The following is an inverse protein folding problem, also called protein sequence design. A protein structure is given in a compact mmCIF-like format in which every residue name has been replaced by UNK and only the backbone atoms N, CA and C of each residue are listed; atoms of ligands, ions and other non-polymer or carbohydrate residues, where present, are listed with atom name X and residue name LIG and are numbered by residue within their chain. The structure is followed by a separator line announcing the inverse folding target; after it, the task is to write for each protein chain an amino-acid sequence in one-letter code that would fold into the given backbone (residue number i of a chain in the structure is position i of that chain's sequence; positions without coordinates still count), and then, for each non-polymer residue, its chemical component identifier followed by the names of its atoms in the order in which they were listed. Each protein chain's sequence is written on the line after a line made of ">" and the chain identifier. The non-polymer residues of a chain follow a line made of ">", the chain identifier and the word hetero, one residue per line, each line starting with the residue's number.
data_IF_015913086929
#
_entry.id   IF_015913086929
#
_cell.length_a   1.000
_cell.length_b   1.000
_cell.length_c   1.000
_cell.angle_alpha   90.00
_cell.angle_beta   90.00
_cell.angle_gamma   90.00
#
_symmetry.space_group_name_H-M   'P 1'
#
loop_
_entity.id
_entity.type
_entity.pdbx_description
1 polymer ?
#
# COMPACT_ATOMS: atom_id res chain seq x y z
N UNK A 1 51.75 -1.45 34.82
CA UNK A 1 52.13 -0.67 33.94
C UNK A 1 50.99 -0.41 32.65
N UNK A 2 50.05 -0.26 32.99
CA UNK A 2 48.75 0.23 31.81
C UNK A 2 48.62 1.57 31.51
N UNK A 3 48.66 1.89 32.62
CA UNK A 3 48.61 3.23 32.47
C UNK A 3 49.72 4.47 31.90
N UNK A 4 50.87 3.73 31.62
CA UNK A 4 51.97 4.32 30.31
C UNK A 4 51.43 4.05 29.10
N UNK A 5 50.95 3.12 28.79
CA UNK A 5 51.02 2.46 27.47
C UNK A 5 49.34 3.38 26.74
N UNK A 6 48.40 3.47 27.97
CA UNK A 6 47.12 4.27 27.42
C UNK A 6 47.22 5.75 27.39
N UNK A 7 48.36 6.55 27.91
CA UNK A 7 48.93 7.70 27.83
C UNK A 7 49.72 8.03 26.35
N UNK A 8 50.49 6.97 26.17
CA UNK A 8 51.33 7.17 25.19
C UNK A 8 50.75 6.49 23.80
N UNK A 9 49.51 5.96 23.79
CA UNK A 9 48.32 5.78 22.85
C UNK A 9 47.59 6.90 22.33
N UNK A 10 47.11 7.58 23.66
CA UNK A 10 46.19 8.79 23.15
C UNK A 10 47.40 9.78 22.98
N UNK A 11 48.30 10.08 23.37
CA UNK A 11 49.46 11.02 22.97
C UNK A 11 49.36 10.75 21.26
N UNK A 12 49.97 9.47 20.79
CA UNK A 12 49.99 8.98 19.57
C UNK A 12 48.77 9.40 18.69
N UNK A 13 47.69 9.34 18.80
CA UNK A 13 46.39 9.09 18.63
C UNK A 13 46.25 10.89 18.40
N UNK A 14 46.41 11.55 19.62
CA UNK A 14 46.41 13.26 19.03
C UNK A 14 47.07 13.95 18.38
N UNK A 15 48.08 13.18 18.18
CA UNK A 15 49.06 13.88 17.13
C UNK A 15 48.96 13.47 15.73
N UNK A 16 48.02 11.83 15.66
CA UNK A 16 47.72 11.64 14.24
C UNK A 16 46.51 12.42 14.37
N UNK A 17 45.85 12.48 14.71
CA UNK A 17 44.65 13.84 14.41
C UNK A 17 45.05 15.19 14.11
N UNK A 18 45.88 15.89 14.85
CA UNK A 18 46.40 17.13 14.58
C UNK A 18 47.08 17.13 13.19
N UNK A 19 47.63 15.64 12.58
CA UNK A 19 48.54 15.84 11.71
C UNK A 19 47.44 15.50 10.47
N UNK A 20 46.50 15.02 10.90
CA UNK A 20 45.24 14.68 9.35
C UNK A 20 44.55 15.99 9.48
N UNK A 21 44.51 16.79 10.38
CA UNK A 21 43.53 18.10 10.22
C UNK A 21 45.03 19.02 9.31
N UNK A 22 46.26 18.95 9.77
CA UNK A 22 46.45 20.08 8.84
C UNK A 22 46.82 19.80 7.93
N UNK A 23 47.09 18.62 7.19
CA UNK A 23 47.11 17.95 6.00
C UNK A 23 45.37 18.29 5.01
N UNK A 24 44.79 18.15 5.79
CA UNK A 24 43.02 18.56 5.08
C UNK A 24 43.13 20.18 5.14
N UNK A 25 43.76 21.29 6.14
CA UNK A 25 43.36 22.28 5.97
C UNK A 25 44.40 22.64 4.50
N UNK A 26 45.73 22.20 4.33
CA UNK A 26 46.68 22.69 3.37
C UNK A 26 45.99 22.37 2.52
N UNK A 27 45.55 20.84 2.22
CA UNK A 27 44.96 20.44 0.95
C UNK A 27 43.76 21.68 0.15
N UNK A 28 43.23 21.44 1.69
CA UNK A 28 40.98 22.40 0.87
C UNK A 28 41.78 23.91 1.25
N UNK A 29 42.94 24.39 1.80
CA UNK A 29 43.14 26.10 2.00
C UNK A 29 43.06 26.66 0.37
N UNK A 30 43.62 26.15 -0.16
CA UNK A 30 43.91 26.93 -2.20
C UNK A 30 42.52 26.79 -2.64
N UNK A 31 41.86 25.42 -2.12
CA UNK A 31 40.61 25.23 -3.17
C UNK A 31 39.43 24.00 -2.80
N UNK A 32 38.65 24.88 -2.06
CA UNK A 32 37.75 24.31 -1.17
C UNK A 32 37.03 23.26 -1.64
N UNK A 33 36.89 23.94 -3.34
CA UNK A 33 35.63 22.59 -4.35
C UNK A 33 36.94 21.77 -5.19
N UNK A 34 37.51 21.22 -4.44
CA UNK A 34 38.86 20.39 -5.19
C UNK A 34 37.43 19.21 -5.28
N UNK A 35 37.26 19.39 -6.56
CA UNK A 35 37.15 17.85 -7.44
C UNK A 35 37.69 16.47 -6.83
N UNK A 36 36.51 16.21 -5.79
CA UNK A 36 37.37 14.46 -5.47
C UNK A 36 37.31 12.95 -6.87
N UNK A 37 37.94 12.02 -6.26
CA UNK A 37 37.67 11.19 -7.07
C UNK A 37 36.52 10.57 -6.96
N UNK A 38 35.84 10.14 -8.41
CA UNK A 38 34.60 9.70 -8.25
C UNK A 38 33.70 9.07 -7.68
N UNK A 39 34.67 7.79 -7.12
CA UNK A 39 34.26 6.92 -6.31
C UNK A 39 33.95 7.32 -4.84
N UNK A 40 34.51 8.85 -4.36
CA UNK A 40 34.75 9.13 -2.86
C UNK A 40 33.12 10.12 -3.05
N UNK A 41 33.18 10.69 -4.06
CA UNK A 41 31.61 10.91 -4.45
C UNK A 41 30.59 10.44 -4.42
N UNK A 42 30.51 9.18 -5.35
CA UNK A 42 29.48 8.16 -5.56
C UNK A 42 29.99 7.03 -3.91
N UNK A 43 30.22 7.67 -2.74
CA UNK A 43 30.19 6.82 -1.64
C UNK A 43 30.45 5.24 -1.84
N UNK A 44 31.17 5.19 -2.67
CA UNK A 44 31.78 3.40 -2.92
C UNK A 44 30.57 2.70 -3.76
N UNK A 45 29.74 3.20 -4.21
CA UNK A 45 28.81 2.88 -5.22
C UNK A 45 27.74 1.97 -4.41
N UNK A 46 28.28 2.15 -3.06
CA UNK A 46 27.03 0.67 -1.85
C UNK A 46 25.70 1.50 -2.24
N UNK A 47 25.31 2.71 -2.28
CA UNK A 47 23.95 2.94 -2.53
C UNK A 47 23.49 2.34 -2.98
N UNK A 48 23.96 2.97 -4.60
CA UNK A 48 23.38 2.53 -5.92
C UNK A 48 23.51 0.97 -6.01
N UNK A 49 24.23 0.25 -5.78
CA UNK A 49 23.97 -0.96 -5.39
C UNK A 49 22.99 -1.94 -4.66
N UNK A 50 22.89 -0.97 -3.75
CA UNK A 50 21.68 -1.34 -2.55
C UNK A 50 20.70 -0.91 -2.96
N UNK A 51 20.02 -0.11 -3.53
CA UNK A 51 18.96 0.44 -4.15
C UNK A 51 18.29 -0.09 -5.41
N UNK A 52 19.44 -0.51 -6.19
CA UNK A 52 19.69 -1.46 -7.33
C UNK A 52 19.27 -2.76 -7.36
N UNK A 53 19.66 -3.66 -6.37
CA UNK A 53 19.74 -4.87 -6.11
C UNK A 53 18.38 -5.26 -5.06
N UNK A 54 18.27 -4.31 -4.30
CA UNK A 54 17.59 -4.74 -3.30
C UNK A 54 16.10 -3.67 -3.11
N UNK A 55 16.43 -2.25 -3.09
CA UNK A 55 15.29 -1.20 -2.69
C UNK A 55 14.15 -1.36 -4.10
N UNK A 56 14.40 -1.02 -5.21
CA UNK A 56 13.97 -1.29 -6.11
C UNK A 56 13.25 -2.29 -6.84
N UNK A 57 14.20 -3.56 -6.76
CA UNK A 57 12.73 -4.70 -7.49
C UNK A 57 11.78 -4.64 -6.52
N UNK A 58 11.96 -4.57 -4.82
CA UNK A 58 11.33 -4.95 -3.70
C UNK A 58 9.91 -3.92 -3.79
N UNK A 59 10.30 -2.77 -4.26
CA UNK A 59 9.36 -1.37 -4.26
C UNK A 59 8.80 -1.39 -5.69
N UNK A 60 9.10 -1.79 -7.12
CA UNK A 60 8.52 -2.56 -8.06
C UNK A 60 7.57 -3.56 -8.12
N UNK A 61 8.30 -4.70 -7.04
CA UNK A 61 6.81 -5.83 -6.81
C UNK A 61 5.80 -4.99 -6.35
N UNK A 62 6.34 -4.48 -5.11
CA UNK A 62 4.82 -3.81 -4.44
C UNK A 62 4.06 -3.21 -4.94
N UNK A 63 4.53 -2.37 -6.21
CA UNK A 63 3.92 -1.68 -6.69
C UNK A 63 3.13 -2.13 -7.88
N UNK A 64 3.38 -2.77 -8.68
CA UNK A 64 2.83 -3.78 -9.71
C UNK A 64 1.82 -4.76 -9.27
N UNK A 65 2.05 -5.47 -8.59
CA UNK A 65 1.84 -6.58 -8.18
C UNK A 65 0.82 -6.56 -7.03
N UNK A 66 1.00 -5.36 -5.99
CA UNK A 66 0.09 -5.05 -4.64
C UNK A 66 -0.55 -4.24 -4.89
N UNK A 67 -0.31 -3.22 -5.29
CA UNK A 67 -0.80 -2.33 -5.49
C UNK A 67 -1.71 -1.74 -6.72
N UNK A 68 -1.03 -2.31 -7.96
CA UNK A 68 -2.00 -2.16 -9.52
C UNK A 68 -2.67 -3.45 -10.04
N UNK A 69 -2.03 -4.45 -9.66
CA UNK A 69 -2.64 -5.80 -10.04
C UNK A 69 -3.89 -6.08 -8.15
N UNK A 70 -3.58 -5.79 -7.43
CA UNK A 70 -4.26 -6.21 -6.15
C UNK A 70 -5.25 -5.51 -5.98
N UNK A 71 -4.60 -4.36 -5.59
CA UNK A 71 -6.08 -3.43 -5.28
C UNK A 71 -6.38 -2.47 -6.26
N UNK A 72 -5.78 -1.86 -7.16
CA UNK A 72 -6.60 -1.30 -8.44
C UNK A 72 -7.28 -1.87 -9.24
N UNK A 73 -6.70 -3.65 -9.32
CA UNK A 73 -7.53 -4.84 -10.43
C UNK A 73 -8.54 -5.21 -9.73
N UNK A 74 -8.29 -5.91 -8.69
CA UNK A 74 -9.11 -6.77 -8.01
C UNK A 74 -10.08 -6.32 -6.88
N UNK A 75 -9.27 -5.57 -5.98
CA UNK A 75 -10.31 -4.74 -5.39
C UNK A 75 -11.80 -3.68 -5.73
N UNK A 76 -10.62 -2.95 -6.32
CA UNK A 76 -11.81 -1.58 -6.97
C UNK A 76 -12.79 -2.22 -7.78
N UNK A 77 -12.61 -3.67 -8.66
CA UNK A 77 -12.83 -4.00 -9.54
C UNK A 77 -14.70 -4.84 -8.93
N UNK A 78 -14.18 -5.44 -7.72
CA UNK A 78 -15.13 -5.65 -6.67
C UNK A 78 -16.24 -5.06 -6.27
N UNK A 79 -15.85 -3.74 -5.93
CA UNK A 79 -16.36 -2.88 -5.37
C UNK A 79 -17.18 -1.87 -6.16
N UNK A 80 -17.03 -1.75 -7.33
CA UNK A 80 -17.53 -1.11 -8.65
C UNK A 80 -18.47 -2.26 -8.90
N UNK A 81 -17.99 -3.40 -9.06
CA UNK A 81 -18.99 -4.42 -9.81
C UNK A 81 -20.12 -4.41 -8.60
N UNK A 82 -20.16 -4.93 -7.33
CA UNK A 82 -21.09 -4.12 -6.56
C UNK A 82 -22.24 -3.17 -6.29
N UNK A 83 -21.28 -2.06 -6.72
CA UNK A 83 -22.19 -0.72 -7.08
C UNK A 83 -22.71 -0.65 -8.18
N UNK A 84 -22.60 -1.08 -9.33
CA UNK A 84 -23.24 -1.23 -10.28
C UNK A 84 -23.87 -2.31 -10.18
N UNK A 85 -24.13 -3.15 -9.90
CA UNK A 85 -24.91 -4.13 -9.34
C UNK A 85 -26.51 -4.06 -9.16
N UNK A 86 -26.24 -3.33 -7.80
CA UNK A 86 -26.99 -2.37 -6.74
C UNK A 86 -27.72 -1.46 -7.47
N UNK A 87 -27.34 -0.65 -8.11
CA UNK A 87 -27.86 0.34 -9.02
C UNK A 87 -28.28 -0.02 -9.97
N UNK A 88 -28.09 -1.13 -10.73
CA UNK A 88 -28.87 -1.83 -11.94
C UNK A 88 -30.19 -2.53 -10.97
N UNK A 89 -29.92 -2.45 -9.84
CA UNK A 89 -31.12 -3.80 -9.67
C UNK A 89 -32.10 -2.43 -8.93
N UNK A 90 -31.71 -1.42 -8.42
CA UNK A 90 -32.59 -0.46 -8.25
C UNK A 90 -32.98 0.48 -9.20
N UNK A 91 -32.58 0.32 -10.73
CA UNK A 91 -33.17 1.02 -11.69
C UNK A 91 -34.57 0.32 -12.42
N UNK A 92 -34.03 -0.90 -11.84
CA UNK A 92 -35.24 -2.40 -11.91
C UNK A 92 -36.61 -1.92 -11.47
N UNK A 93 -35.96 -2.22 -10.00
CA UNK A 93 -37.45 -1.74 -8.61
C UNK A 93 -37.67 -0.38 -9.09
N UNK A 94 -37.05 0.18 -9.65
CA UNK A 94 -38.20 1.86 -9.28
C UNK A 94 -38.51 1.55 -11.26
N UNK A 95 -38.47 0.99 -11.96
CA UNK A 95 -39.00 0.72 -13.20
C UNK A 95 -40.78 -0.17 -12.69
N UNK A 96 -40.73 -0.83 -12.21
CA UNK A 96 -41.67 -1.78 -11.37
C UNK A 96 -42.63 -0.70 -10.51
N UNK A 97 -42.51 0.17 -9.92
CA UNK A 97 -43.43 1.53 -9.48
C UNK A 97 -43.87 2.05 -10.82
N UNK A 98 -44.37 1.43 -11.10
CA UNK A 98 -45.49 2.49 -12.73
C UNK A 98 -46.07 3.74 -11.93
N UNK A 99 -46.94 3.96 -10.25
CA UNK A 99 -47.11 4.88 -9.73
C UNK A 99 -48.87 4.75 -9.69
N UNK A 100 -49.66 3.50 -10.80
CA UNK A 100 -51.22 3.35 -10.77
C UNK A 100 -51.10 2.45 -9.31
N UNK A 101 -52.00 2.87 -8.60
CA UNK A 101 -52.89 2.82 -7.76
C UNK A 101 -53.56 1.12 -7.78
N UNK A 102 -54.01 0.93 -8.92
CA UNK A 102 -54.74 -0.44 -9.08
C UNK A 102 -53.55 -1.36 -9.39
N UNK A 103 -52.25 -1.04 -9.27
CA UNK A 103 -51.15 -2.59 -9.60
C UNK A 103 -50.77 -2.57 -8.51
N UNK A 104 -51.07 -1.85 -7.67
CA UNK A 104 -50.52 -1.84 -6.11
C UNK A 104 -51.66 -2.94 -5.63
N UNK A 105 -52.77 -2.39 -5.49
CA UNK A 105 -53.68 -3.50 -4.98
C UNK A 105 -53.58 -5.39 -5.83
N UNK A 106 -52.91 -4.95 -7.11
CA UNK A 106 -53.15 -6.36 -7.42
C UNK A 106 -52.06 -7.28 -6.76
N UNK A 107 -50.93 -6.63 -6.54
CA UNK A 107 -49.61 -6.69 -6.18
C UNK A 107 -49.96 -7.41 -4.71
N UNK A 108 -50.72 -6.55 -3.99
CA UNK A 108 -51.15 -7.05 -2.53
C UNK A 108 -51.84 -7.86 -2.38
N UNK A 109 -52.87 -8.14 -3.38
CA UNK A 109 -54.17 -9.28 -3.52
C UNK A 109 -53.16 -10.79 -4.15
N UNK A 110 -52.09 -10.59 -4.78
CA UNK A 110 -51.26 -11.79 -5.16
C UNK A 110 -50.83 -12.17 -3.97
N UNK A 111 -49.86 -11.60 -3.04
CA UNK A 111 -49.17 -11.61 -2.17
C UNK A 111 -50.25 -12.26 -0.94
N UNK A 112 -51.09 -11.77 -0.45
CA UNK A 112 -51.84 -12.35 0.36
C UNK A 112 -52.90 -13.67 -0.28
N UNK A 113 -53.03 -14.13 -1.27
CA UNK A 113 -53.10 -15.45 -1.58
C UNK A 113 -51.74 -16.44 -2.03
N UNK A 114 -50.67 -16.43 -2.39
CA UNK A 114 -49.54 -16.58 -1.84
C UNK A 114 -49.23 -16.75 -0.30
N UNK A 115 -49.33 -16.21 0.63
CA UNK A 115 -49.30 -16.26 1.77
C UNK A 115 -50.38 -17.21 2.55
N UNK A 116 -51.51 -17.13 1.68
CA UNK A 116 -52.73 -18.33 2.30
C UNK A 116 -51.99 -19.78 2.00
N UNK A 117 -51.89 -19.73 0.68
CA UNK A 117 -51.47 -20.73 -0.32
C UNK A 117 -50.03 -21.53 0.65
N UNK A 118 -49.08 -20.54 0.92
CA UNK A 118 -47.88 -21.02 1.37
C UNK A 118 -48.51 -21.74 3.23
N UNK A 119 -49.41 -21.17 3.96
CA UNK A 119 -49.73 -21.81 4.98
C UNK A 119 -50.94 -22.78 4.80
N UNK A 120 -51.56 -23.20 3.83
CA UNK A 120 -52.30 -24.22 3.96
C UNK A 120 -51.92 -25.03 3.16
N UNK A 121 -50.76 -25.05 2.77
CA UNK A 121 -49.71 -26.51 2.34
C UNK A 121 -48.68 -26.46 3.45
N UNK A 122 -48.17 -26.00 4.48
CA UNK A 122 -47.78 -26.11 5.17
C UNK A 122 -48.37 -26.77 6.49
N UNK A 123 -49.52 -26.22 6.32
CA UNK A 123 -51.12 -27.09 7.41
C UNK A 123 -51.36 -28.29 7.34
N UNK A 124 -51.32 -28.39 5.66
CA UNK A 124 -51.79 -30.06 5.30
C UNK A 124 -50.75 -31.15 5.43
N UNK A 125 -49.36 -30.44 4.98
CA UNK A 125 -48.31 -31.57 5.50
C UNK A 125 -48.00 -31.57 6.79
N UNK A 126 -48.54 -30.77 7.85
CA UNK A 126 -48.68 -31.15 9.20
C UNK A 126 -49.23 -31.90 10.16
N UNK A 127 -50.70 -31.81 9.77
CA UNK A 127 -51.77 -32.57 9.65
C UNK A 127 -52.08 -34.26 9.13
N UNK A 128 -51.17 -34.20 7.51
CA UNK A 128 -51.07 -35.42 7.41
C UNK A 128 -49.21 -36.02 7.53
#
# INVERSE_FOLDING_TARGET
>A
DDLKWERLLAVLSLGLAIVGIGIGFAVFKPNPLKKLPQILVDKWRIDELYNGYIVDPITNLSREGLWKGFDVGFVDGIVNGIGHFVTELGNVVRGLQVGFVRSYAAIILFGALAVLGYFIYYGLKLVG
#
